data_IF_238625866149
#
_entry.id   IF_238625866149
#
_cell.length_a   1.000
_cell.length_b   1.000
_cell.length_c   1.000
_cell.angle_alpha   90.00
_cell.angle_beta   90.00
_cell.angle_gamma   90.00
#
_symmetry.space_group_name_H-M   'P 1'
#
loop_
_entity.id
_entity.type
_entity.pdbx_description
1 polymer ?
#
# COMPACT_ATOMS: atom_id res chain seq x y z
N UNK A 1 19.82 -2.95 -41.79
CA UNK A 1 19.86 -4.24 -41.10
C UNK A 1 18.56 -3.97 -39.77
N UNK A 2 17.88 -4.58 -40.12
CA UNK A 2 16.54 -4.09 -38.85
C UNK A 2 16.70 -5.35 -37.90
N UNK A 3 17.63 -5.22 -36.58
CA UNK A 3 17.63 -6.20 -35.38
C UNK A 3 16.51 -6.68 -35.16
N UNK A 4 16.09 -8.18 -35.66
CA UNK A 4 14.72 -8.84 -35.36
C UNK A 4 14.79 -9.24 -33.96
N UNK A 5 14.00 -8.10 -33.37
CA UNK A 5 13.82 -8.47 -31.49
C UNK A 5 12.74 -9.75 -31.41
N UNK A 6 12.92 -10.71 -31.76
CA UNK A 6 12.15 -11.76 -31.45
C UNK A 6 11.93 -11.88 -30.00
N UNK A 7 11.08 -11.27 -29.64
CA UNK A 7 10.62 -12.16 -28.25
C UNK A 7 11.82 -13.00 -27.38
N UNK A 8 12.08 -12.62 -26.24
CA UNK A 8 13.06 -13.52 -25.51
C UNK A 8 12.22 -14.46 -25.20
N UNK A 9 11.87 -15.85 -24.76
CA UNK A 9 10.96 -16.73 -24.59
C UNK A 9 10.98 -16.21 -23.08
N UNK A 10 9.47 -16.03 -22.14
CA UNK A 10 9.62 -15.54 -21.16
C UNK A 10 10.40 -16.62 -19.84
N UNK A 11 10.91 -16.09 -19.03
CA UNK A 11 12.55 -17.18 -18.22
C UNK A 11 11.27 -18.19 -17.70
N UNK A 12 11.96 -19.25 -17.88
CA UNK A 12 11.13 -19.60 -16.94
C UNK A 12 11.41 -19.34 -15.15
N UNK A 13 9.86 -19.45 -15.10
CA UNK A 13 9.58 -18.69 -13.47
C UNK A 13 10.42 -19.82 -12.30
N UNK A 14 11.41 -19.57 -11.47
CA UNK A 14 11.30 -20.50 -10.51
C UNK A 14 10.70 -21.49 -10.04
N UNK A 15 10.78 -22.75 -10.20
CA UNK A 15 9.97 -23.90 -9.90
C UNK A 15 8.82 -23.83 -9.04
N UNK A 16 7.73 -24.52 -9.47
CA UNK A 16 6.38 -24.62 -8.95
C UNK A 16 6.34 -24.04 -7.07
N UNK A 17 6.16 -22.83 -6.92
CA UNK A 17 6.26 -22.80 -5.32
C UNK A 17 5.32 -23.70 -4.88
N UNK A 18 5.47 -24.16 -3.84
CA UNK A 18 4.45 -25.29 -2.92
C UNK A 18 3.19 -24.99 -2.77
N UNK A 19 2.73 -25.70 -3.17
CA UNK A 19 1.07 -25.41 -3.55
C UNK A 19 0.43 -24.46 -2.57
N UNK A 20 0.20 -23.06 -3.40
CA UNK A 20 -0.31 -21.83 -2.26
C UNK A 20 0.22 -21.30 -1.06
N UNK A 21 0.22 -20.36 -0.10
CA UNK A 21 0.47 -19.83 0.88
C UNK A 21 -0.46 -19.26 1.80
N UNK A 22 -1.95 -20.11 1.21
CA UNK A 22 -2.97 -20.77 2.10
C UNK A 22 -2.32 -21.66 3.19
N UNK A 23 -1.13 -22.60 2.70
CA UNK A 23 -0.97 -23.26 3.87
C UNK A 23 -0.59 -23.39 5.10
N UNK A 24 0.43 -22.01 5.01
CA UNK A 24 1.21 -21.11 5.87
C UNK A 24 0.44 -20.36 6.29
N UNK A 25 -0.57 -19.63 5.76
CA UNK A 25 -1.36 -18.42 6.26
C UNK A 25 -1.62 -18.73 7.84
N UNK A 26 -2.21 -19.46 8.35
CA UNK A 26 -1.79 -18.85 9.84
C UNK A 26 -1.11 -18.69 10.54
N UNK A 27 0.45 -19.70 10.38
CA UNK A 27 1.60 -19.74 10.66
C UNK A 27 2.03 -18.33 10.86
N UNK A 28 1.87 -17.84 9.66
CA UNK A 28 2.46 -16.51 8.92
C UNK A 28 1.69 -15.66 10.04
N UNK A 29 0.20 -15.17 9.87
CA UNK A 29 -0.25 -14.62 10.29
C UNK A 29 -0.04 -14.68 12.17
N UNK A 30 0.32 -15.69 12.53
CA UNK A 30 0.28 -15.67 14.06
C UNK A 30 1.65 -15.10 14.33
N UNK A 31 3.15 -15.01 13.44
CA UNK A 31 4.02 -14.54 13.76
C UNK A 31 3.84 -13.34 13.58
N UNK A 32 3.18 -12.55 12.75
CA UNK A 32 2.81 -11.17 12.65
C UNK A 32 1.94 -10.58 13.70
N UNK A 33 1.03 -11.17 13.87
CA UNK A 33 0.45 -11.15 15.16
C UNK A 33 1.29 -10.93 16.59
N UNK A 34 1.82 -11.92 16.61
CA UNK A 34 3.02 -11.78 17.88
C UNK A 34 4.42 -10.66 17.91
N UNK A 35 4.63 -10.31 16.64
CA UNK A 35 5.58 -8.98 16.07
C UNK A 35 5.30 -7.60 16.68
N UNK A 36 3.90 -7.84 16.42
CA UNK A 36 2.82 -6.40 16.85
C UNK A 36 2.33 -6.42 18.40
N UNK A 37 2.26 -7.52 18.78
CA UNK A 37 1.69 -8.01 20.57
C UNK A 37 3.23 -7.34 21.30
N UNK A 38 4.27 -7.62 20.53
CA UNK A 38 5.41 -7.43 21.19
C UNK A 38 5.93 -5.87 21.02
N UNK A 39 5.63 -5.51 20.67
CA UNK A 39 6.44 -4.09 20.28
C UNK A 39 5.38 -2.73 20.59
N UNK A 40 4.01 -2.83 20.65
CA UNK A 40 2.86 -2.28 20.45
C UNK A 40 2.14 -2.41 22.27
N UNK A 41 1.76 -3.62 22.50
CA UNK A 41 1.11 -3.86 23.94
C UNK A 41 -0.54 -3.17 23.77
N UNK A 42 -1.21 -2.84 22.80
CA UNK A 42 -2.12 -2.47 22.56
C UNK A 42 -2.85 -2.92 20.86
N UNK A 43 -3.79 -3.15 20.55
CA UNK A 43 -4.45 -3.45 19.46
C UNK A 43 -5.32 -1.91 18.25
N UNK A 44 -4.94 -2.52 17.44
CA UNK A 44 -5.09 -1.70 16.64
C UNK A 44 -6.50 -1.00 16.32
N UNK A 45 -7.12 0.36 16.34
CA UNK A 45 -8.40 0.91 16.47
C UNK A 45 -8.78 1.42 15.32
N UNK A 46 -9.71 0.88 14.92
CA UNK A 46 -10.85 1.49 13.72
C UNK A 46 -11.25 2.44 13.86
N UNK A 47 -10.61 3.79 13.18
CA UNK A 47 -11.48 5.22 13.77
C UNK A 47 -12.92 4.87 13.10
N UNK A 48 -14.00 5.61 13.68
CA UNK A 48 -15.02 5.61 13.53
C UNK A 48 -15.58 7.01 12.78
N UNK A 49 -16.26 6.65 11.59
CA UNK A 49 -16.61 7.37 11.14
C UNK A 49 -18.52 7.79 11.47
N UNK A 50 -18.98 8.95 11.49
CA UNK A 50 -20.51 8.69 11.49
C UNK A 50 -21.18 8.66 10.30
N UNK A 51 -22.52 7.89 10.27
CA UNK A 51 -23.03 8.02 8.99
C UNK A 51 -22.82 9.44 7.93
N UNK A 52 -23.03 10.06 8.42
CA UNK A 52 -23.25 11.14 7.70
C UNK A 52 -21.66 12.11 7.21
N UNK A 53 -20.82 11.71 7.90
CA UNK A 53 -19.26 11.77 7.33
C UNK A 53 -18.74 10.57 6.51
N UNK A 54 -18.87 9.18 6.15
CA UNK A 54 -19.11 7.93 5.68
C UNK A 54 -20.05 8.55 4.07
N UNK A 55 -21.35 9.14 3.96
CA UNK A 55 -21.85 9.80 3.32
C UNK A 55 -20.92 11.33 2.78
N UNK A 56 -20.64 11.93 3.18
CA UNK A 56 -19.94 12.90 3.09
C UNK A 56 -18.57 12.59 1.98
N UNK A 57 -17.69 11.49 2.66
CA UNK A 57 -16.40 10.96 1.85
C UNK A 57 -16.91 10.20 0.99
N UNK A 58 -18.19 9.76 0.76
CA UNK A 58 -18.65 8.31 -0.50
C UNK A 58 -18.73 9.48 -1.37
N UNK A 59 -19.42 10.75 -1.40
CA UNK A 59 -19.92 11.28 -2.48
C UNK A 59 -19.09 12.46 -2.81
N UNK A 60 -17.75 12.93 -2.01
CA UNK A 60 -16.74 12.99 -2.34
C UNK A 60 -16.04 12.24 -3.75
N UNK A 61 -15.66 10.70 -2.85
CA UNK A 61 -15.30 9.61 -4.10
C UNK A 61 -15.65 9.85 -5.62
N UNK A 62 -16.84 9.51 -5.29
CA UNK A 62 -18.08 9.42 -6.50
C UNK A 62 -17.62 11.08 -7.36
N UNK A 63 -17.58 12.34 -6.83
CA UNK A 63 -17.31 13.17 -7.69
C UNK A 63 -15.94 13.19 -8.27
N UNK A 64 -14.87 12.88 -7.09
CA UNK A 64 -13.30 12.46 -7.94
C UNK A 64 -13.15 11.58 -9.25
N UNK A 65 -14.09 10.51 -8.76
CA UNK A 65 -14.17 9.09 -10.13
C UNK A 65 -15.07 9.01 -11.10
N UNK A 66 -15.71 10.47 -11.10
CA UNK A 66 -17.32 10.51 -12.23
C UNK A 66 -16.36 10.76 -13.35
N UNK A 67 -15.08 11.48 -13.74
CA UNK A 67 -14.44 12.03 -14.93
C UNK A 67 -13.59 10.66 -15.59
N UNK A 68 -13.08 9.82 -14.78
CA UNK A 68 -13.26 8.42 -15.35
C UNK A 68 -13.88 7.47 -15.64
N UNK A 69 -15.40 8.00 -15.74
CA UNK A 69 -16.32 6.85 -16.05
C UNK A 69 -16.59 5.85 -15.41
N UNK A 70 -15.93 5.83 -14.28
CA UNK A 70 -16.23 4.92 -13.15
C UNK A 70 -17.57 4.84 -12.16
N UNK A 71 -17.78 3.73 -12.41
CA UNK A 71 -19.12 3.62 -11.23
C UNK A 71 -18.47 2.78 -9.87
N UNK A 72 -18.58 3.25 -8.72
CA UNK A 72 -17.87 2.08 -7.70
C UNK A 72 -18.80 1.88 -6.48
N UNK A 73 -19.19 0.97 -6.30
CA UNK A 73 -20.35 0.83 -5.07
C UNK A 73 -20.03 1.68 -3.95
N UNK A 74 -21.08 2.39 -2.77
CA UNK A 74 -20.97 2.67 -1.73
C UNK A 74 -19.64 1.44 -0.88
N UNK A 75 -20.29 -0.07 -1.00
CA UNK A 75 -19.47 -1.07 -0.03
C UNK A 75 -18.33 -0.94 -0.38
N UNK A 76 -17.70 -0.38 -1.88
CA UNK A 76 -16.36 -0.83 -2.13
C UNK A 76 -15.54 0.75 -1.88
N UNK A 77 -15.89 1.47 -1.72
CA UNK A 77 -15.93 2.46 -1.43
C UNK A 77 -15.41 2.56 0.35
N UNK A 78 -15.85 1.82 0.82
CA UNK A 78 -15.91 1.65 2.59
C UNK A 78 -15.09 0.80 2.26
N UNK A 79 -14.82 -0.42 1.56
CA UNK A 79 -13.45 -1.02 1.83
C UNK A 79 -12.22 -0.67 1.77
N UNK A 80 -11.83 0.38 0.79
CA UNK A 80 -10.85 1.62 0.21
C UNK A 80 -10.47 2.26 1.73
N UNK A 81 -11.73 3.09 2.01
CA UNK A 81 -11.42 3.81 3.29
C UNK A 81 -11.08 3.07 4.32
N UNK A 82 -11.48 1.70 4.71
CA UNK A 82 -10.56 0.74 5.53
C UNK A 82 -9.49 0.91 5.42
N UNK A 83 -9.01 0.36 4.71
CA UNK A 83 -7.25 0.80 4.97
C UNK A 83 -6.73 1.90 6.15
N UNK A 84 -7.49 3.00 5.56
CA UNK A 84 -7.02 4.36 5.90
C UNK A 84 -7.32 4.74 7.44
N UNK A 85 -8.67 4.45 7.86
CA UNK A 85 -9.63 3.97 9.16
C UNK A 85 -8.79 3.12 10.20
N UNK A 86 -8.48 1.91 9.57
CA UNK A 86 -7.17 0.67 10.61
C UNK A 86 -5.77 1.67 10.78
N UNK A 87 -5.05 2.12 9.48
CA UNK A 87 -3.68 2.31 9.83
C UNK A 87 -3.55 4.07 10.01
N UNK A 88 -4.37 4.99 10.40
CA UNK A 88 -4.38 5.94 11.18
C UNK A 88 -4.42 6.00 12.52
N UNK A 89 -3.14 6.85 13.41
CA UNK A 89 -3.54 7.21 14.73
C UNK A 89 -4.50 7.78 15.70
N UNK A 90 -5.50 6.77 15.79
CA UNK A 90 -6.74 7.73 16.33
C UNK A 90 -6.78 8.53 17.41
N UNK A 91 -5.81 8.30 18.13
CA UNK A 91 -5.53 9.00 19.61
C UNK A 91 -4.42 10.37 19.23
N UNK A 92 -3.90 10.94 17.90
CA UNK A 92 -3.13 11.51 17.43
C UNK A 92 -3.79 12.30 16.64
N UNK A 93 -5.02 12.23 15.88
CA UNK A 93 -5.48 12.91 14.97
C UNK A 93 -5.94 14.14 15.60
N UNK A 94 -5.92 15.21 15.04
CA UNK A 94 -6.12 16.71 15.23
C UNK A 94 -6.80 17.17 14.41
N UNK A 95 -6.89 16.58 13.43
CA UNK A 95 -7.89 17.37 11.98
C UNK A 95 -8.60 16.27 10.87
N UNK A 96 -9.55 16.54 11.17
CA UNK A 96 -10.55 15.59 11.17
C UNK A 96 -11.10 15.91 9.22
N UNK A 97 -10.68 16.92 8.90
CA UNK A 97 -11.00 17.55 7.75
C UNK A 97 -9.97 16.54 6.78
N UNK A 98 -8.55 16.86 7.33
CA UNK A 98 -7.16 16.35 6.40
C UNK A 98 -7.91 14.88 6.67
N UNK A 99 -8.56 14.46 7.99
CA UNK A 99 -8.30 12.41 7.88
C UNK A 99 -9.66 12.14 6.90
N UNK A 100 -10.55 12.99 6.18
CA UNK A 100 -11.68 12.69 4.99
C UNK A 100 -10.81 13.01 3.68
N UNK A 101 -9.81 14.05 3.89
CA UNK A 101 -9.35 14.36 2.73
C UNK A 101 -8.58 12.94 1.99
N UNK A 102 -7.32 12.31 3.36
CA UNK A 102 -6.73 11.09 3.31
C UNK A 102 -7.76 9.74 2.81
N UNK A 103 -9.09 9.78 3.15
CA UNK A 103 -10.04 8.57 3.12
C UNK A 103 -10.54 8.81 1.14
N UNK A 104 -10.69 10.23 0.83
CA UNK A 104 -10.83 10.67 -0.91
C UNK A 104 -9.53 10.16 -1.35
N UNK A 105 -8.55 10.87 -1.28
CA UNK A 105 -7.32 10.73 -2.15
C UNK A 105 -6.82 8.98 -1.94
N UNK A 106 -6.90 8.15 -1.18
CA UNK A 106 -6.79 6.80 -0.72
C UNK A 106 -7.62 5.81 -1.83
N UNK A 107 -8.77 6.70 -1.78
CA UNK A 107 -10.05 6.00 -2.33
C UNK A 107 -9.81 5.45 -4.07
N UNK A 108 -9.39 7.25 -4.23
CA UNK A 108 -9.59 7.52 -5.75
C UNK A 108 -8.04 6.63 -6.21
N UNK A 109 -7.05 6.58 -5.58
CA UNK A 109 -5.96 6.16 -5.61
C UNK A 109 -6.00 4.89 -5.84
N UNK A 110 -6.86 3.81 -5.19
CA UNK A 110 -7.27 2.31 -4.99
C UNK A 110 -7.59 2.32 -6.78
N UNK A 111 -9.26 2.82 -6.92
CA UNK A 111 -9.73 2.94 -8.12
C UNK A 111 -8.60 2.79 -9.28
N UNK A 112 -7.51 3.98 -9.19
CA UNK A 112 -6.49 3.64 -10.42
C UNK A 112 -6.36 2.78 -10.18
N UNK A 113 -5.46 2.25 -9.13
CA UNK A 113 -4.52 0.95 -9.18
C UNK A 113 -5.15 -0.16 -9.63
N UNK A 114 -6.50 -0.17 -9.82
CA UNK A 114 -7.38 -1.34 -9.80
C UNK A 114 -8.25 -1.17 -11.54
N UNK A 115 -7.86 0.00 -11.73
CA UNK A 115 -8.13 0.10 -12.97
C UNK A 115 -7.14 -0.29 -14.29
N UNK A 116 -7.50 -0.89 -14.88
CA UNK A 116 -6.35 -1.29 -16.70
C UNK A 116 -6.31 -0.09 -17.24
N UNK A 117 -5.77 1.17 -16.58
CA UNK A 117 -5.39 2.45 -16.99
C UNK A 117 -4.91 2.59 -18.18
N UNK A 118 -4.84 3.33 -19.41
CA UNK A 118 -4.19 3.77 -20.39
C UNK A 118 -3.30 5.38 -20.20
N UNK A 119 -2.23 5.45 -21.31
CA UNK A 119 -2.15 6.88 -20.84
C UNK A 119 -2.61 8.17 -21.18
N UNK A 120 -3.99 7.73 -21.44
CA UNK A 120 -5.35 8.80 -22.01
C UNK A 120 -5.86 9.08 -20.86
N UNK A 121 -5.47 8.28 -19.59
CA UNK A 121 -6.36 8.29 -18.36
C UNK A 121 -5.84 9.02 -17.41
N UNK A 122 -4.23 9.49 -17.75
CA UNK A 122 -3.63 10.36 -16.85
C UNK A 122 -4.02 11.81 -16.64
N UNK A 123 -4.23 12.12 -17.86
CA UNK A 123 -5.03 14.09 -18.41
C UNK A 123 -6.07 14.45 -17.83
N UNK A 124 -6.83 13.15 -17.11
CA UNK A 124 -8.00 13.01 -16.57
C UNK A 124 -7.65 12.88 -15.14
N UNK A 125 -6.97 11.76 -15.07
CA UNK A 125 -6.96 11.63 -13.24
C UNK A 125 -5.70 12.45 -12.47
N UNK A 126 -4.77 12.54 -12.61
CA UNK A 126 -3.99 14.06 -12.24
C UNK A 126 -4.52 14.96 -11.79
N UNK A 127 -5.60 15.66 -12.76
CA UNK A 127 -6.67 17.14 -12.03
C UNK A 127 -7.55 16.72 -11.03
N UNK A 128 -7.68 15.70 -10.83
CA UNK A 128 -8.78 15.37 -9.64
C UNK A 128 -8.05 15.28 -8.75
N UNK A 129 -6.89 14.11 -9.05
CA UNK A 129 -5.97 14.42 -7.31
C UNK A 129 -5.76 15.52 -7.06
N UNK A 130 -5.54 16.47 -8.16
CA UNK A 130 -4.74 17.82 -8.01
C UNK A 130 -6.23 18.73 -6.87
N UNK A 131 -7.09 18.44 -7.31
CA UNK A 131 -8.29 19.09 -7.02
C UNK A 131 -8.85 18.83 -5.55
N UNK A 132 -8.91 17.53 -5.77
CA UNK A 132 -8.53 17.17 -3.76
C UNK A 132 -8.23 17.63 -3.23
N UNK A 133 -6.70 17.59 -3.68
CA UNK A 133 -5.61 18.13 -2.67
C UNK A 133 -5.59 19.37 -2.35
N UNK A 134 -5.97 20.10 -3.55
CA UNK A 134 -6.09 21.88 -2.89
C UNK A 134 -8.02 21.98 -2.54
N UNK A 135 -8.74 21.41 -2.49
CA UNK A 135 -9.96 21.57 -2.17
C UNK A 135 -9.59 21.36 -0.57
N UNK A 136 -8.51 20.39 0.58
CA UNK A 136 -8.74 19.89 1.81
C UNK A 136 -7.32 20.54 2.10
N UNK A 137 -6.50 20.54 2.13
CA UNK A 137 -5.25 20.60 2.60
C UNK A 137 -4.88 22.75 2.17
N UNK A 138 -3.69 22.98 3.09
CA UNK A 138 -3.02 24.49 3.10
C UNK A 138 -2.48 24.07 1.42
N UNK A 139 -1.91 25.23 1.02
CA UNK A 139 -0.99 25.06 -0.53
C UNK A 139 -0.08 24.42 -0.43
N UNK A 140 1.06 24.34 0.74
CA UNK A 140 2.18 23.67 1.10
C UNK A 140 1.60 22.30 0.90
N UNK A 141 0.92 21.73 2.16
CA UNK A 141 0.72 20.92 2.05
C UNK A 141 -0.14 19.73 0.55
N UNK A 142 -0.67 20.89 0.27
CA UNK A 142 -1.62 20.02 -1.05
C UNK A 142 -0.77 20.13 -2.20
N UNK A 143 0.78 20.56 -2.25
CA UNK A 143 1.22 20.25 -3.21
C UNK A 143 2.35 19.04 -2.23
N UNK A 144 2.62 18.71 -1.58
CA UNK A 144 3.29 17.56 -1.08
C UNK A 144 2.02 16.55 -0.85
N UNK A 145 1.28 16.48 -0.75
CA UNK A 145 0.26 15.88 -0.95
C UNK A 145 0.03 15.17 -2.63
N UNK A 146 -0.02 15.67 -3.56
CA UNK A 146 -0.12 16.08 -4.91
C UNK A 146 1.07 15.32 -5.21
N UNK A 147 2.34 15.76 -5.21
CA UNK A 147 3.65 15.27 -5.71
C UNK A 147 4.00 13.84 -5.05
N UNK A 148 3.45 13.28 -4.06
CA UNK A 148 3.60 11.99 -3.74
C UNK A 148 2.13 11.48 -4.39
N UNK A 149 0.88 11.55 -4.51
CA UNK A 149 0.29 10.82 -5.34
C UNK A 149 0.29 10.42 -6.82
N UNK A 150 0.75 11.96 -7.29
CA UNK A 150 1.48 11.32 -8.87
C UNK A 150 2.86 10.66 -8.64
N UNK A 151 3.86 10.78 -8.26
CA UNK A 151 4.87 9.83 -7.83
C UNK A 151 4.15 8.46 -8.01
N UNK A 152 3.23 8.15 -7.27
CA UNK A 152 2.83 6.82 -7.32
C UNK A 152 2.25 6.63 -8.44
N UNK A 153 1.33 7.18 -8.70
CA UNK A 153 0.29 7.04 -10.00
C UNK A 153 1.32 6.94 -11.28
N UNK A 154 2.66 7.82 -11.51
CA UNK A 154 3.63 7.19 -12.71
C UNK A 154 4.24 6.65 -12.53
N UNK A 155 4.71 5.82 -11.24
CA UNK A 155 5.35 4.73 -11.14
C UNK A 155 4.72 3.41 -11.56
N UNK A 156 3.31 3.47 -10.92
CA UNK A 156 2.50 2.23 -11.03
C UNK A 156 2.51 1.93 -12.74
N UNK A 157 2.05 2.89 -13.28
CA UNK A 157 2.07 3.43 -14.70
C UNK A 157 3.11 2.55 -15.60
N UNK A 158 4.04 3.51 -15.61
CA UNK A 158 5.10 3.04 -16.21
C UNK A 158 6.01 1.70 -16.39
N UNK A 159 5.55 1.82 -14.47
CA UNK A 159 6.65 0.51 -14.24
C UNK A 159 5.85 -1.15 -13.92
N UNK A 160 4.58 -1.00 -14.28
CA UNK A 160 3.69 -1.93 -13.90
C UNK A 160 3.93 -3.62 -14.62
N UNK A 161 4.38 -3.23 -16.09
CA UNK A 161 5.18 -4.13 -17.09
C UNK A 161 6.77 -4.50 -17.56
N UNK A 162 7.27 -3.66 -16.99
CA UNK A 162 8.32 -2.96 -17.47
C UNK A 162 9.52 -4.06 -17.11
N UNK A 163 10.59 -4.51 -18.03
CA UNK A 163 11.83 -4.86 -17.90
C UNK A 163 12.48 -4.23 -17.03
N UNK A 164 12.17 -3.45 -16.87
CA UNK A 164 13.13 -2.32 -15.69
C UNK A 164 13.05 -2.64 -14.30
N UNK A 165 11.61 -2.58 -13.85
CA UNK A 165 10.67 -3.29 -12.57
C UNK A 165 11.54 -4.57 -12.34
N UNK A 166 11.12 -6.02 -13.58
CA UNK A 166 11.75 -7.14 -13.12
C UNK A 166 13.38 -7.39 -12.89
N UNK A 167 14.22 -6.12 -13.39
CA UNK A 167 15.55 -6.11 -13.01
C UNK A 167 15.64 -5.07 -11.90
N UNK A 168 15.28 -4.47 -11.11
CA UNK A 168 15.30 -3.76 -9.99
C UNK A 168 14.63 -4.67 -8.52
N UNK A 169 14.09 -5.51 -9.28
CA UNK A 169 13.10 -6.47 -8.22
C UNK A 169 14.03 -7.78 -7.96
N UNK A 170 14.78 -7.89 -8.90
CA UNK A 170 15.39 -9.21 -9.17
C UNK A 170 16.75 -9.39 -8.30
N UNK A 171 17.43 -8.18 -8.30
CA UNK A 171 18.61 -7.68 -7.87
C UNK A 171 18.90 -8.22 -6.26
N UNK A 172 18.59 -7.71 -5.37
CA UNK A 172 18.51 -8.11 -3.92
C UNK A 172 16.94 -7.70 -3.28
N UNK A 173 16.99 -8.32 -2.21
CA UNK A 173 15.82 -7.55 -1.32
C UNK A 173 15.83 -5.89 -0.65
N UNK A 174 17.33 -5.90 -0.74
CA UNK A 174 17.21 -4.35 -0.44
C UNK A 174 16.90 -3.38 -1.19
N UNK A 175 17.18 -3.57 -3.04
CA UNK A 175 16.83 -2.83 -4.10
C UNK A 175 15.41 -3.00 -4.26
N UNK A 176 14.81 -4.35 -4.13
CA UNK A 176 13.50 -4.37 -3.95
C UNK A 176 12.41 -3.43 -3.42
N UNK A 177 13.25 -3.20 -1.73
CA UNK A 177 12.32 -2.18 -0.67
C UNK A 177 13.03 -1.13 -1.27
N UNK A 178 14.01 -0.59 -1.63
CA UNK A 178 14.20 1.07 -2.06
C UNK A 178 13.15 1.34 -3.04
N UNK A 179 12.84 0.39 -3.89
CA UNK A 179 11.69 0.02 -5.10
C UNK A 179 10.55 0.59 -4.59
N UNK A 180 9.99 0.01 -3.95
CA UNK A 180 9.18 -0.05 -2.78
C UNK A 180 8.60 1.03 -2.09
N UNK A 181 8.93 1.51 -1.73
CA UNK A 181 8.71 2.79 -1.40
C UNK A 181 7.49 3.34 -1.96
N UNK A 182 7.72 4.19 -3.21
CA UNK A 182 7.11 4.77 -4.32
C UNK A 182 6.20 4.06 -5.06
N UNK A 183 6.43 2.49 -5.27
CA UNK A 183 5.51 1.03 -6.04
C UNK A 183 4.27 0.94 -4.80
N UNK A 184 4.60 0.68 -3.27
CA UNK A 184 3.57 0.65 -2.53
C UNK A 184 2.72 1.86 -2.33
N UNK A 185 3.16 2.72 -2.57
CA UNK A 185 2.56 4.07 -2.06
C UNK A 185 2.72 4.79 -0.96
N UNK A 186 4.04 3.84 -0.18
CA UNK A 186 4.28 4.93 1.42
C UNK A 186 4.86 6.23 1.47
N UNK A 187 5.43 6.13 0.42
CA UNK A 187 5.71 7.90 0.30
C UNK A 187 4.74 9.12 0.10
N UNK A 188 3.64 8.47 -0.53
CA UNK A 188 2.49 9.43 -1.07
C UNK A 188 1.26 9.33 0.49
N UNK A 189 1.31 7.57 1.06
CA UNK A 189 0.64 7.57 2.30
C UNK A 189 1.10 8.18 3.17
N UNK A 190 2.57 8.70 3.28
CA UNK A 190 3.00 9.62 4.08
C UNK A 190 2.41 10.98 4.55
N UNK A 191 2.77 11.30 2.96
CA UNK A 191 2.56 12.84 2.54
C UNK A 191 1.40 13.66 2.29
N UNK A 192 0.20 12.43 2.56
CA UNK A 192 -1.20 12.65 2.61
C UNK A 192 -1.95 12.67 4.12
N UNK A 193 -1.16 12.32 4.88
CA UNK A 193 -1.21 11.98 6.36
C UNK A 193 -0.62 12.94 7.14
N UNK A 194 0.48 13.21 7.00
CA UNK A 194 1.46 14.30 8.26
C UNK A 194 0.10 15.07 8.71
N UNK A 195 -0.34 16.07 7.67
CA UNK A 195 -1.21 17.22 8.18
C UNK A 195 -2.64 17.15 9.01
N UNK A 196 -2.94 15.45 8.95
CA UNK A 196 -4.14 14.41 9.84
C UNK A 196 -3.37 15.09 11.63
N UNK A 197 -2.36 14.92 11.78
CA UNK A 197 -1.10 15.49 13.19
C UNK A 197 -1.04 16.21 13.77
N UNK A 198 -0.92 17.44 12.74
CA UNK A 198 -0.30 18.49 13.12
C UNK A 198 0.72 18.52 13.99
N UNK A 199 1.72 17.27 13.68
CA UNK A 199 2.90 17.26 14.65
C UNK A 199 4.50 17.70 13.49
N UNK A 200 5.00 18.70 14.51
CA UNK A 200 6.18 19.26 13.61
C UNK A 200 7.64 18.21 12.96
N UNK A 201 7.83 17.26 13.85
CA UNK A 201 8.71 16.30 13.59
C UNK A 201 8.43 15.31 12.51
N UNK A 202 6.57 14.83 12.41
CA UNK A 202 6.35 14.07 11.71
C UNK A 202 6.38 14.73 10.42
N UNK A 203 5.62 15.67 10.48
CA UNK A 203 5.83 16.55 8.81
C UNK A 203 7.29 16.82 8.69
N UNK A 204 8.08 16.78 9.06
CA UNK A 204 9.69 17.22 8.60
C UNK A 204 9.53 15.45 8.39
N UNK A 205 9.71 14.63 9.25
CA UNK A 205 9.80 13.49 8.83
C UNK A 205 9.14 12.65 7.46
N UNK A 206 7.92 13.08 7.05
CA UNK A 206 7.19 13.19 5.98
C UNK A 206 7.79 13.24 4.65
N UNK A 207 8.21 14.47 5.15
CA UNK A 207 8.32 15.16 3.68
C UNK A 207 9.64 14.87 3.65
N UNK A 208 10.90 14.64 4.09
CA UNK A 208 11.83 14.42 3.70
C UNK A 208 12.02 12.94 3.68
N UNK A 209 11.00 11.76 3.48
CA UNK A 209 10.55 10.51 2.81
C UNK A 209 11.48 9.83 3.83
N UNK A 210 11.85 10.20 5.33
CA UNK A 210 12.23 9.51 6.18
C UNK A 210 11.12 8.46 6.99
N UNK A 211 10.01 9.31 7.07
CA UNK A 211 8.73 7.99 7.55
C UNK A 211 8.60 6.91 7.24
N UNK A 212 8.43 7.23 5.45
CA UNK A 212 8.15 6.78 4.28
C UNK A 212 9.19 5.31 4.36
N UNK A 213 10.63 5.52 4.22
CA UNK A 213 11.44 4.41 4.89
C UNK A 213 11.52 3.53 5.66
N UNK A 214 11.03 4.41 6.49
CA UNK A 214 11.08 3.41 8.40
C UNK A 214 10.03 2.35 8.51
N UNK A 215 8.78 3.07 7.44
CA UNK A 215 7.35 1.69 7.22
C UNK A 215 7.46 1.03 6.21
N UNK A 216 8.01 1.18 5.01
CA UNK A 216 8.54 0.78 3.67
C UNK A 216 8.10 -0.69 3.71
N UNK A 217 9.47 -1.21 4.34
CA UNK A 217 9.77 -2.87 4.16
C UNK A 217 9.00 -3.41 5.13
N UNK A 218 8.18 -3.06 5.84
CA UNK A 218 6.96 -3.82 6.84
C UNK A 218 6.06 -3.93 6.26
N UNK A 219 5.36 -2.68 6.05
CA UNK A 219 3.92 -2.54 4.73
C UNK A 219 4.41 -3.40 3.74
N UNK A 220 4.93 -3.32 3.05
CA UNK A 220 5.42 -4.42 1.58
C UNK A 220 5.58 -5.41 2.08
N UNK A 221 6.22 -6.21 2.98
CA UNK A 221 6.53 -7.70 3.23
C UNK A 221 5.06 -8.19 3.65
N UNK A 222 3.98 -7.59 4.82
CA UNK A 222 2.43 -7.68 4.92
C UNK A 222 1.82 -8.07 3.50
N UNK A 223 1.92 -6.90 2.52
CA UNK A 223 1.16 -6.91 1.06
C UNK A 223 1.77 -8.01 0.54
N UNK A 224 2.98 -8.28 0.04
CA UNK A 224 3.73 -8.89 -0.49
C UNK A 224 3.46 -10.45 -0.44
N UNK A 225 2.78 -10.63 0.97
CA UNK A 225 2.97 -11.81 1.90
C UNK A 225 1.15 -12.05 1.70
N UNK A 226 0.35 -11.61 1.54
CA UNK A 226 -1.09 -11.47 1.24
C UNK A 226 -1.99 -11.51 -0.10
N UNK A 227 -0.93 -10.70 -0.91
CA UNK A 227 -1.12 -10.72 -2.36
C UNK A 227 -0.54 -11.68 -3.10
N UNK A 228 0.17 -12.62 -2.30
CA UNK A 228 1.46 -13.64 -3.02
C UNK A 228 -0.06 -14.82 -4.04
N UNK A 229 -0.59 -15.38 -3.65
CA UNK A 229 -1.55 -16.33 -4.02
C UNK A 229 -2.42 -15.62 -5.74
N UNK A 230 -2.91 -13.87 -5.76
CA UNK A 230 -3.39 -13.41 -6.63
C UNK A 230 -2.47 -12.78 -7.35
N UNK A 231 -0.89 -12.30 -7.31
CA UNK A 231 -0.59 -12.17 -7.90
C UNK A 231 0.65 -12.76 -9.19
N UNK A 232 0.82 -13.90 -8.17
CA UNK A 232 1.33 -15.08 -8.78
C UNK A 232 0.24 -15.85 -10.37
N UNK A 233 -0.93 -15.90 -9.97
CA UNK A 233 -2.19 -16.06 -10.68
C UNK A 233 -2.26 -15.18 -12.02
N UNK A 234 -1.99 -13.53 -11.78
CA UNK A 234 -2.06 -12.95 -12.74
C UNK A 234 -0.24 -12.49 -13.32
N UNK A 235 0.20 -13.19 -12.71
CA UNK A 235 1.63 -13.41 -14.03
C UNK A 235 2.48 -12.13 -13.25
N UNK A 236 2.01 -11.40 -12.18
CA UNK A 236 2.73 -10.37 -11.45
C UNK A 236 3.88 -10.95 -10.63
N UNK A 237 4.59 -9.72 -11.28
CA UNK A 237 6.28 -10.07 -10.73
C UNK A 237 6.50 -9.45 -9.46
N UNK A 238 6.27 -8.42 -9.12
CA UNK A 238 6.51 -7.41 -7.95
C UNK A 238 5.76 -7.82 -6.93
N UNK A 239 6.68 -8.94 -6.35
CA UNK A 239 6.12 -9.33 -4.95
C UNK A 239 7.52 -9.90 -4.34
N UNK A 240 8.19 -9.39 -2.79
CA UNK A 240 9.56 -10.07 -2.38
C UNK A 240 9.59 -11.72 -2.24
N UNK A 241 8.37 -12.33 -2.44
CA UNK A 241 8.13 -13.72 -2.09
C UNK A 241 8.16 -14.73 -3.40
N UNK A 242 8.29 -14.22 -4.21
CA UNK A 242 8.43 -14.09 -6.14
C UNK A 242 9.86 -14.41 -6.13
N UNK A 243 10.70 -13.21 -5.95
CA UNK A 243 12.08 -12.59 -5.98
C UNK A 243 13.16 -13.94 -5.40
N UNK A 244 12.58 -14.43 -4.45
CA UNK A 244 13.52 -15.96 -3.99
C UNK A 244 13.25 -17.00 -4.79
N UNK A 245 14.26 -17.01 -4.95
CA UNK A 245 14.36 -18.60 -5.04
C UNK A 245 14.03 -19.35 -4.28
N UNK A 246 12.99 -19.51 -3.73
CA UNK A 246 12.51 -20.60 -2.71
C UNK A 246 12.21 -21.56 -3.59
N UNK A 247 13.15 -22.63 -3.84
CA UNK A 247 13.10 -23.74 -4.17
C UNK A 247 12.25 -24.72 -3.56
N UNK A 248 11.62 -24.62 -2.10
CA UNK A 248 11.01 -25.37 -1.29
C UNK A 248 10.22 -25.02 0.04
N UNK A 249 9.45 -26.18 0.83
CA UNK A 249 8.99 -24.93 1.95
C UNK A 249 9.57 -24.48 2.86
N UNK A 250 10.92 -25.21 3.10
CA UNK A 250 11.88 -24.39 3.97
C UNK A 250 12.34 -23.45 3.28
N UNK A 251 12.94 -23.19 2.38
CA UNK A 251 13.23 -22.16 2.03
C UNK A 251 12.78 -20.86 2.26
N UNK A 252 11.06 -21.33 1.59
CA UNK A 252 10.37 -20.29 2.01
C UNK A 252 9.86 -19.79 3.58
N UNK A 253 9.93 -20.64 4.49
CA UNK A 253 10.04 -20.66 6.35
C UNK A 253 10.88 -19.77 6.28
N UNK A 254 12.39 -20.29 5.71
CA UNK A 254 13.29 -19.47 6.17
C UNK A 254 13.19 -17.65 5.41
N UNK A 255 12.63 -17.54 4.82
CA UNK A 255 12.85 -16.12 3.88
C UNK A 255 11.66 -15.74 4.91
N UNK A 256 10.63 -16.11 5.05
CA UNK A 256 9.75 -15.46 6.07
C UNK A 256 10.29 -15.13 7.25
N UNK A 257 10.67 -16.06 7.44
CA UNK A 257 11.71 -15.40 9.05
C UNK A 257 12.68 -14.40 8.65
N UNK A 258 13.39 -14.72 8.14
CA UNK A 258 14.13 -13.09 7.57
C UNK A 258 13.45 -11.57 7.24
N UNK A 259 12.08 -11.83 6.65
CA UNK A 259 11.06 -10.39 6.57
C UNK A 259 10.98 -10.34 8.01
N UNK A 260 10.45 -10.76 8.75
CA UNK A 260 9.80 -10.89 10.06
C UNK A 260 10.75 -10.23 10.92
N UNK A 261 12.02 -10.82 11.24
CA UNK A 261 13.26 -10.35 11.77
C UNK A 261 13.44 -9.00 11.27
N UNK A 262 13.61 -8.71 9.62
CA UNK A 262 13.63 -7.21 9.26
C UNK A 262 12.88 -6.04 9.95
N UNK A 263 11.48 -6.28 9.58
CA UNK A 263 10.44 -5.47 10.12
C UNK A 263 10.61 -5.43 11.38
N UNK A 264 10.73 -6.21 12.55
CA UNK A 264 10.98 -6.24 13.99
C UNK A 264 12.48 -4.79 14.19
N UNK A 265 13.64 -4.67 13.55
CA UNK A 265 14.19 -3.98 12.86
C UNK A 265 14.19 -2.47 12.98
N UNK A 266 12.94 -2.67 11.96
CA UNK A 266 12.10 -1.15 11.79
C UNK A 266 11.61 -0.84 12.81
N UNK A 267 10.93 -1.71 13.31
CA UNK A 267 10.34 -1.39 14.46
C UNK A 267 10.66 -0.63 15.57
N UNK A 268 11.69 -1.10 16.30
CA UNK A 268 13.23 -0.63 16.85
C UNK A 268 13.80 0.77 16.59
N UNK A 269 13.92 0.73 15.02
CA UNK A 269 14.68 2.02 14.76
C UNK A 269 13.20 3.07 14.82
N UNK A 270 12.14 2.67 14.85
CA UNK A 270 10.83 3.46 15.12
C UNK A 270 10.93 4.13 16.36
N UNK A 271 10.88 3.17 17.23
CA UNK A 271 10.99 3.39 18.86
C UNK A 271 11.85 4.77 19.05
N UNK A 272 13.04 5.21 18.78
CA UNK A 272 14.05 6.53 18.67
C UNK A 272 13.03 7.40 18.41
N UNK A 273 11.87 7.68 17.95
CA UNK A 273 11.01 8.88 17.22
C UNK A 273 10.41 9.56 18.36
N UNK A 274 10.18 10.46 18.25
CA UNK A 274 9.23 11.56 19.60
C UNK A 274 7.54 10.27 19.40
N UNK A 275 7.04 10.19 21.10
CA UNK A 275 5.79 9.67 21.04
C UNK A 275 4.94 9.79 20.01
N UNK A 276 4.47 10.80 19.60
CA UNK A 276 3.44 11.00 18.20
C UNK A 276 3.83 10.40 17.08
N UNK A 277 5.56 10.44 16.50
CA UNK A 277 5.40 10.21 15.27
C UNK A 277 5.62 8.79 15.43
N UNK A 278 6.65 8.06 16.74
CA UNK A 278 6.70 6.61 16.83
C UNK A 278 5.30 6.00 16.62
N UNK A 279 3.85 6.51 17.84
CA UNK A 279 2.81 5.87 17.63
C UNK A 279 2.41 5.92 15.87
N UNK A 280 2.00 7.20 15.70
CA UNK A 280 1.86 6.76 14.12
C UNK A 280 2.23 6.02 13.08
N UNK A 281 3.69 6.11 13.37
CA UNK A 281 4.72 5.01 12.33
C UNK A 281 3.87 3.47 12.49
N UNK A 282 3.93 3.30 14.01
CA UNK A 282 3.66 1.78 14.40
C UNK A 282 2.36 1.36 14.11
N UNK A 283 1.39 2.62 14.56
CA UNK A 283 0.04 2.64 14.11
C UNK A 283 -0.71 2.13 12.50
N UNK A 284 0.55 2.79 11.55
CA UNK A 284 0.45 2.51 10.33
C UNK A 284 0.52 0.80 10.06
N UNK A 285 1.57 0.69 10.80
CA UNK A 285 1.98 -1.16 10.26
C UNK A 285 1.08 -1.47 10.50
N UNK A 286 0.63 -1.71 12.13
CA UNK A 286 -0.08 -2.84 12.76
C UNK A 286 -1.70 -2.50 12.20
N UNK A 287 -2.07 -1.40 11.58
CA UNK A 287 -3.56 -1.36 11.09
C UNK A 287 -3.47 -1.34 9.60
N UNK A 288 -2.61 -1.61 8.67
CA UNK A 288 -2.58 -1.99 7.63
C UNK A 288 -2.24 -3.41 7.48
N UNK A 289 -1.72 -4.26 8.73
CA UNK A 289 -2.09 -5.92 9.03
C UNK A 289 -3.22 -6.31 8.84
N UNK A 290 -4.06 -5.56 9.98
CA UNK A 290 -5.46 -6.00 10.66
C UNK A 290 -5.77 -5.69 9.53
N UNK A 291 -6.02 -4.87 8.77
CA UNK A 291 -6.97 -4.18 7.62
C UNK A 291 -6.95 -5.39 6.44
N UNK A 292 -5.34 -6.10 6.27
CA UNK A 292 -5.12 -6.85 5.43
C UNK A 292 -5.73 -8.67 5.39
N UNK A 293 -5.53 -8.42 6.69
CA UNK A 293 -6.21 -10.00 7.15
C UNK A 293 -7.60 -9.53 7.49
N UNK A 294 -8.62 -8.91 7.48
CA UNK A 294 -9.68 -8.64 7.39
C UNK A 294 -10.67 -8.38 6.03
N UNK A 295 -9.93 -7.70 5.33
CA UNK A 295 -10.52 -7.55 3.61
C UNK A 295 -10.51 -8.51 2.79
N UNK A 296 -11.60 -8.89 2.01
CA UNK A 296 -12.30 -9.81 1.64
C UNK A 296 -11.30 -9.67 0.13
N UNK A 297 -10.54 -8.38 0.12
CA UNK A 297 -9.39 -8.37 -1.20
C UNK A 297 -8.14 -8.96 -1.24
N UNK A 298 -8.13 -9.53 -0.21
CA UNK A 298 -6.72 -10.64 0.41
C UNK A 298 -7.40 -12.29 0.59
N UNK A 299 -8.49 -12.42 0.94
CA UNK A 299 -9.59 -13.57 1.19
C UNK A 299 -9.82 -14.09 -0.01
N UNK A 300 -10.25 -13.17 -1.08
CA UNK A 300 -11.16 -14.59 -2.28
C UNK A 300 -10.47 -14.95 -2.95
N UNK A 301 -11.03 -16.23 -3.22
CA UNK A 301 -9.98 -17.43 -4.47
C UNK A 301 -10.17 -16.17 -5.51
N UNK A 302 -8.97 -16.68 -6.23
CA UNK A 302 -8.31 -15.83 -7.51
C UNK A 302 -9.33 -16.29 -8.88
N UNK A 303 -10.15 -17.04 -8.80
CA UNK A 303 -11.41 -17.02 -9.57
C UNK A 303 -12.96 -15.66 -9.58
N UNK A 304 -12.34 -15.11 -8.43
CA UNK A 304 -13.35 -14.05 -8.60
C UNK A 304 -12.49 -12.62 -8.67
N UNK A 305 -11.31 -12.72 -9.11
CA UNK A 305 -10.84 -11.67 -9.77
C UNK A 305 -11.23 -10.62 -10.88
N UNK A 306 -12.97 -11.32 -11.27
CA UNK A 306 -12.80 -10.59 -12.56
C UNK A 306 -14.26 -10.07 -11.91
N UNK A 307 -14.79 -10.37 -10.81
CA UNK A 307 -16.28 -10.15 -10.52
C UNK A 307 -15.88 -8.36 -9.54
N UNK A 308 -15.05 -7.98 -9.82
CA UNK A 308 -14.78 -7.08 -8.82
C UNK A 308 -14.55 -5.63 -9.31
N UNK A 309 -15.51 -5.39 -10.36
CA UNK A 309 -15.74 -3.99 -11.20
C UNK A 309 -17.08 -3.77 -11.19
N UNK A 310 -17.92 -4.80 -10.54
CA UNK A 310 -19.36 -4.71 -10.78
C UNK A 310 -19.61 -4.17 -8.82
#
# INVERSE_FOLDING_TARGET
MTADLTASAPVPLPGEAPAGTARYWQECTDRFAALFDQHLGYEAQKIPLTDAELREVIDACNRAAAPLGKTVSDKRWISYMDVVRWSQSARHIKDMEAFKAVCVLNCVTFVWDDMDAGLHDFDVFLPQLRAVCDRYYEPVDAEFAYEGARAFVVSDHMFRDSLIKQVLCSTSPEQYFRFRVTDVGVDFWMKMSYPIYRHPELTEHSRTGLAARMTTRGLAIVNDFYSYDRERALGQITNCFRLCDVSDENDFRRFFRARVDDMAEDMECIKAFDDTTRDVLLDLLHGNFVWTTQDRRYQAPVNDVNSRIE
#
